data_IF_234388462956
#
_entry.id   IF_234388462956
#
_cell.length_a   1.000
_cell.length_b   1.000
_cell.length_c   1.000
_cell.angle_alpha   90.00
_cell.angle_beta   90.00
_cell.angle_gamma   90.00
#
_symmetry.space_group_name_H-M   'P 1'
#
loop_
_entity.id
_entity.type
_entity.pdbx_description
1 polymer ?
#
# COMPACT_ATOMS: atom_id res chain seq x y z
N UNK A 1 -13.18 27.98 -29.44
CA UNK A 1 -13.33 26.86 -29.78
C UNK A 1 -12.74 25.58 -28.99
N UNK A 2 -12.94 25.08 -27.49
CA UNK A 2 -11.91 25.07 -26.59
C UNK A 2 -12.02 23.41 -26.06
N UNK A 3 -11.52 22.68 -25.69
CA UNK A 3 -10.92 21.34 -25.25
C UNK A 3 -9.61 21.15 -24.85
N UNK A 4 -8.94 21.68 -24.12
CA UNK A 4 -7.72 21.43 -23.21
C UNK A 4 -7.69 19.94 -22.91
N UNK A 5 -6.94 19.08 -23.46
CA UNK A 5 -6.97 17.88 -22.27
C UNK A 5 -6.54 17.89 -21.19
N UNK A 6 -7.13 18.78 -20.14
CA UNK A 6 -6.52 18.28 -18.73
C UNK A 6 -6.66 17.05 -18.02
N UNK A 7 -5.26 16.63 -17.72
CA UNK A 7 -5.13 14.34 -17.73
C UNK A 7 -5.52 15.03 -16.17
N UNK A 8 -6.55 13.35 -16.26
CA UNK A 8 -6.75 12.64 -15.50
C UNK A 8 -5.85 12.51 -14.03
N UNK A 9 -5.67 13.87 -13.35
CA UNK A 9 -5.57 13.50 -11.49
C UNK A 9 -6.33 12.73 -10.94
N UNK A 10 -6.18 11.75 -11.06
CA UNK A 10 -6.54 10.79 -10.11
C UNK A 10 -5.91 10.97 -8.70
N UNK A 11 -7.10 12.10 -8.08
CA UNK A 11 -6.55 12.29 -6.98
C UNK A 11 -7.53 11.43 -5.96
N UNK A 12 -6.55 10.17 -5.65
CA UNK A 12 -7.27 8.92 -4.77
C UNK A 12 -7.34 9.84 -3.79
N UNK A 13 -8.66 9.48 -2.58
CA UNK A 13 -8.16 9.90 -1.57
C UNK A 13 -7.30 9.60 -0.49
N UNK A 14 -6.99 9.93 0.34
CA UNK A 14 -5.54 9.82 1.41
C UNK A 14 -6.72 9.21 2.45
N UNK A 15 -5.62 7.72 2.69
CA UNK A 15 -6.48 7.05 3.74
C UNK A 15 -7.17 7.86 5.03
N UNK A 16 -8.33 8.03 5.39
CA UNK A 16 -9.19 8.48 6.12
C UNK A 16 -8.23 8.27 7.70
N UNK A 17 -8.67 8.96 8.57
CA UNK A 17 -8.28 9.10 9.41
C UNK A 17 -8.73 7.52 10.77
N UNK A 18 -9.84 7.55 9.80
CA UNK A 18 -9.94 6.17 10.86
C UNK A 18 -9.38 4.93 10.61
N UNK A 19 -8.95 4.83 9.37
CA UNK A 19 -8.21 3.58 8.84
C UNK A 19 -6.99 3.83 9.72
N UNK A 20 -6.27 4.77 9.89
CA UNK A 20 -4.99 4.73 10.62
C UNK A 20 -5.40 4.40 11.85
N UNK A 21 -6.60 5.25 13.21
CA UNK A 21 -6.55 4.54 14.35
C UNK A 21 -7.13 3.35 14.41
N UNK A 22 -7.02 2.36 13.41
CA UNK A 22 -7.39 1.11 13.78
C UNK A 22 -6.26 0.65 13.47
N UNK A 23 -4.89 0.71 13.15
CA UNK A 23 -4.18 -0.20 13.08
C UNK A 23 -3.15 -1.32 13.59
N UNK A 24 -2.95 -2.38 14.09
CA UNK A 24 -2.82 -3.44 14.88
C UNK A 24 -1.65 -3.77 14.73
N UNK A 25 -0.32 -3.78 15.85
CA UNK A 25 0.79 -4.60 15.12
C UNK A 25 0.09 -6.11 14.88
N UNK A 26 0.90 -6.61 14.20
CA UNK A 26 0.46 -8.07 12.96
C UNK A 26 1.57 -9.30 13.61
N UNK A 27 2.89 -8.58 14.29
CA UNK A 27 3.33 -9.32 15.26
C UNK A 27 5.27 -9.45 14.55
N UNK A 28 5.10 -9.20 13.11
CA UNK A 28 6.68 -9.44 12.29
C UNK A 28 7.23 -7.90 12.50
N UNK A 29 8.43 -7.72 12.24
CA UNK A 29 9.14 -6.41 11.63
C UNK A 29 8.37 -5.63 10.26
N UNK A 30 7.80 -6.84 9.39
CA UNK A 30 7.11 -5.96 8.33
C UNK A 30 8.18 -5.26 7.72
N UNK A 31 9.32 -5.14 7.08
CA UNK A 31 10.51 -4.61 6.63
C UNK A 31 10.21 -5.11 5.26
N UNK A 32 10.50 -3.93 4.11
CA UNK A 32 10.34 -4.10 3.11
C UNK A 32 12.11 -3.47 2.62
N UNK A 33 12.38 -4.98 1.83
CA UNK A 33 13.70 -4.61 1.43
C UNK A 33 13.70 -3.43 0.10
N UNK A 34 14.86 -2.33 -0.23
CA UNK A 34 14.88 -1.59 -1.57
C UNK A 34 14.75 -2.87 -2.78
N UNK A 35 15.07 -3.76 -2.70
CA UNK A 35 14.69 -4.79 -3.87
C UNK A 35 12.99 -4.91 -3.88
N UNK A 36 12.35 -5.30 -2.67
CA UNK A 36 10.99 -5.59 -2.30
C UNK A 36 10.04 -4.25 -2.99
N UNK A 37 10.74 -3.04 -2.35
CA UNK A 37 9.74 -1.66 -2.99
C UNK A 37 10.27 -1.31 -4.09
N UNK A 38 11.71 -2.18 -5.04
CA UNK A 38 11.27 -1.69 -5.93
C UNK A 38 10.59 -2.28 -7.24
N UNK A 39 10.51 -3.66 -6.57
CA UNK A 39 8.87 -4.63 -7.16
C UNK A 39 7.81 -4.40 -6.69
N UNK A 40 7.32 -3.58 -5.44
CA UNK A 40 6.09 -3.30 -4.97
C UNK A 40 6.13 -1.89 -6.20
N UNK A 41 6.44 -1.16 -6.60
CA UNK A 41 6.57 0.13 -7.23
C UNK A 41 6.43 -0.46 -8.51
N UNK A 42 6.70 -1.51 -9.52
CA UNK A 42 6.53 -2.15 -10.60
C UNK A 42 5.24 -3.01 -10.94
N UNK A 43 4.43 -3.02 -9.71
CA UNK A 43 3.53 -3.90 -10.08
C UNK A 43 2.17 -3.17 -10.66
N UNK A 44 1.61 -4.03 -11.63
CA UNK A 44 0.17 -3.64 -12.02
C UNK A 44 -0.87 -3.49 -11.36
N UNK A 45 -1.12 -2.36 -10.63
CA UNK A 45 -2.13 -2.37 -9.78
C UNK A 45 -3.70 -3.09 -10.50
N UNK A 46 -5.12 -3.68 -9.94
CA UNK A 46 -4.65 -4.14 -8.67
C UNK A 46 -4.04 -5.20 -8.53
N UNK A 47 -3.49 -6.03 -7.67
CA UNK A 47 -3.02 -7.36 -7.10
C UNK A 47 -4.04 -8.02 -6.22
N UNK A 48 -3.50 -9.36 -6.27
CA UNK A 48 -4.12 -10.42 -5.33
C UNK A 48 -3.46 -10.55 -3.90
N UNK A 49 -4.33 -10.14 -2.89
CA UNK A 49 -3.75 -10.40 -1.53
C UNK A 49 -2.87 -11.22 -1.29
N UNK A 50 -3.09 -12.85 -1.86
CA UNK A 50 -2.04 -14.09 -1.74
C UNK A 50 -0.78 -13.83 -2.57
N UNK A 51 -0.58 -13.11 -3.30
CA UNK A 51 0.89 -12.98 -4.49
C UNK A 51 0.92 -11.80 -3.57
N UNK A 52 0.86 -10.94 -2.78
CA UNK A 52 1.14 -9.68 -1.92
C UNK A 52 2.04 -10.10 -0.88
N UNK A 53 0.77 -11.06 0.03
CA UNK A 53 1.79 -11.78 1.55
C UNK A 53 2.69 -12.84 0.90
N UNK A 54 2.84 -13.77 -0.38
CA UNK A 54 3.46 -14.58 -1.10
C UNK A 54 4.98 -13.58 -1.37
N UNK A 55 4.86 -12.54 -1.87
CA UNK A 55 5.88 -11.70 -2.17
C UNK A 55 6.59 -10.75 -1.08
N UNK A 56 5.81 -9.98 -0.25
CA UNK A 56 6.30 -9.79 0.66
C UNK A 56 6.14 -10.01 1.98
N UNK A 57 5.61 -10.87 2.16
CA UNK A 57 4.91 -11.67 3.79
C UNK A 57 4.26 -11.19 4.15
N UNK A 58 4.87 -10.86 5.61
CA UNK A 58 3.72 -10.15 6.56
C UNK A 58 3.90 -8.90 7.33
N UNK A 59 2.85 -7.96 6.97
CA UNK A 59 3.34 -6.66 7.49
C UNK A 59 3.75 -6.64 8.87
N UNK A 60 3.97 -4.95 9.23
CA UNK A 60 4.40 -4.92 10.99
C UNK A 60 2.98 -4.37 11.38
N UNK A 61 2.25 -3.66 10.44
CA UNK A 61 1.45 -3.33 11.29
C UNK A 61 -0.03 -3.45 10.10
N UNK A 62 -1.40 -3.66 10.40
CA UNK A 62 -2.59 -4.01 9.50
C UNK A 62 -3.89 -3.77 10.17
N UNK A 63 -4.56 -2.91 9.77
CA UNK A 63 -6.03 -2.73 9.74
C UNK A 63 -6.42 -3.70 9.07
N UNK A 64 -8.49 -2.86 8.96
CA UNK A 64 -9.54 -3.68 7.85
C UNK A 64 -9.10 -3.30 6.07
N UNK A 65 -8.58 -2.61 5.92
CA UNK A 65 -8.42 -1.65 4.36
C UNK A 65 -6.60 -1.93 3.93
N UNK A 66 -5.46 -1.97 4.66
CA UNK A 66 -4.35 -1.96 4.52
C UNK A 66 -3.33 -2.41 5.68
N UNK A 67 -2.16 -2.98 4.97
CA UNK A 67 -1.36 -3.44 5.41
C UNK A 67 -0.56 -2.44 5.29
N UNK A 68 0.88 -2.40 6.66
CA UNK A 68 1.69 -1.49 6.61
C UNK A 68 2.89 -2.00 6.62
N UNK A 69 4.19 -1.83 6.29
CA UNK A 69 5.37 -2.12 6.22
C UNK A 69 6.58 -1.02 6.53
N UNK A 70 7.83 -1.28 7.12
CA UNK A 70 8.96 -0.39 7.19
C UNK A 70 9.75 -0.47 6.12
N UNK A 71 10.61 0.67 5.96
CA UNK A 71 11.64 0.33 4.69
C UNK A 71 12.70 0.35 5.72
N UNK A 72 14.14 0.58 5.08
CA UNK A 72 15.00 0.36 5.66
C UNK A 72 15.49 1.88 6.47
N UNK A 73 15.42 2.82 5.42
CA UNK A 73 15.40 4.26 6.04
C UNK A 73 14.33 4.50 7.03
N UNK A 74 13.39 4.09 7.96
CA UNK A 74 12.43 4.49 8.51
C UNK A 74 11.02 4.48 8.20
N UNK A 75 10.66 4.75 7.05
CA UNK A 75 9.81 5.35 5.80
C UNK A 75 8.91 4.01 6.12
N UNK A 76 7.34 4.59 5.62
CA UNK A 76 6.15 3.40 5.82
C UNK A 76 5.61 3.43 4.60
N UNK A 77 5.58 2.25 4.41
CA UNK A 77 4.74 1.67 2.81
C UNK A 77 3.28 1.39 3.56
N UNK A 78 2.18 1.62 3.35
CA UNK A 78 0.83 1.41 3.15
C UNK A 78 0.02 1.24 1.88
N UNK A 79 -0.11 -0.34 1.79
CA UNK A 79 -0.88 -1.16 0.81
C UNK A 79 -2.25 -1.24 1.35
N UNK A 80 -3.35 -0.66 0.49
CA UNK A 80 -4.61 -0.84 0.71
C UNK A 80 -5.79 -1.96 -0.06
N UNK A 81 -6.41 -2.38 0.51
CA UNK A 81 -7.32 -3.29 -0.04
C UNK A 81 -8.39 -3.03 -0.13
N UNK A 82 -8.89 -3.71 -1.23
CA UNK A 82 -10.89 -3.70 -1.63
C UNK A 82 -10.95 -5.22 -1.26
N UNK A 83 -11.54 -5.59 -0.19
CA UNK A 83 -11.60 -6.73 -0.23
C UNK A 83 -10.66 -8.00 -0.31
N UNK A 84 -9.93 -8.81 -0.90
CA UNK A 84 -9.05 -9.47 -1.56
C UNK A 84 -7.78 -9.38 -2.32
N UNK A 85 -8.08 -7.78 -2.91
CA UNK A 85 -7.31 -7.07 -3.75
C UNK A 85 -6.87 -6.05 -3.76
N UNK A 86 -5.16 -6.00 -3.08
CA UNK A 86 -4.76 -4.89 -3.05
C UNK A 86 -4.46 -3.85 -4.21
N UNK A 87 -5.39 -2.46 -4.10
CA UNK A 87 -5.31 -1.37 -4.82
C UNK A 87 -4.46 -0.74 -5.28
N UNK A 88 -3.48 -0.21 -4.42
CA UNK A 88 -2.57 0.73 -4.25
C UNK A 88 -1.74 0.68 -3.35
N UNK A 89 -0.99 1.45 -3.24
CA UNK A 89 0.15 1.95 -1.98
C UNK A 89 -0.07 3.11 -2.06
N UNK A 90 0.54 3.58 -0.74
CA UNK A 90 0.80 4.94 -0.40
C UNK A 90 2.28 5.13 0.46
N UNK A 91 3.36 5.74 0.16
CA UNK A 91 4.31 5.74 1.12
C UNK A 91 4.42 7.02 2.04
N UNK A 92 4.81 7.43 3.22
CA UNK A 92 4.50 7.84 4.36
C UNK A 92 6.34 8.18 5.02
#
# INVERSE_FOLDING_TARGET
MGCSHAGQNVSTPAPTAAEQASIVAYGGAGQLSNQEWGRLRSLAWPQDYRDMKGTFGFPAWRNSSADVYTLPDGAEVWIFYEGQKATRYELR
#
